data_IF_331530207273
#
_entry.id   IF_331530207273
#
_cell.length_a   1.000
_cell.length_b   1.000
_cell.length_c   1.000
_cell.angle_alpha   90.00
_cell.angle_beta   90.00
_cell.angle_gamma   90.00
#
_symmetry.space_group_name_H-M   'P 1'
#
loop_
_entity.id
_entity.type
_entity.pdbx_description
1 polymer ?
#
# COMPACT_ATOMS: atom_id res chain seq x y z
N UNK A 1 -4.90 -7.79 28.38
CA UNK A 1 -5.76 -7.47 26.95
C UNK A 1 -4.97 -8.56 25.91
N UNK A 2 -5.57 -9.01 24.92
CA UNK A 2 -4.63 -9.72 23.97
C UNK A 2 -4.10 -8.99 23.06
N UNK A 3 -3.15 -9.78 22.87
CA UNK A 3 -2.11 -9.21 21.72
C UNK A 3 -2.42 -9.02 20.35
N UNK A 4 -3.20 -9.56 20.26
CA UNK A 4 -4.07 -9.57 18.57
C UNK A 4 -4.73 -7.83 18.80
N UNK A 5 -5.60 -7.78 19.78
CA UNK A 5 -6.19 -6.36 19.75
C UNK A 5 -5.67 -5.39 20.61
N UNK A 6 -4.02 -5.57 20.76
CA UNK A 6 -3.56 -3.92 20.62
C UNK A 6 -2.72 -4.15 19.42
N UNK A 7 -2.83 -4.83 18.66
CA UNK A 7 -2.29 -4.67 17.21
C UNK A 7 -3.22 -3.78 16.39
N UNK A 8 -4.79 -4.35 16.62
CA UNK A 8 -5.49 -4.19 15.89
C UNK A 8 -5.81 -2.55 16.37
N UNK A 9 -5.28 -2.47 17.43
CA UNK A 9 -6.28 -1.28 18.59
C UNK A 9 -5.10 0.29 17.54
N UNK A 10 -3.45 -0.39 17.88
CA UNK A 10 -2.42 0.49 17.18
C UNK A 10 -2.57 1.21 15.92
N UNK A 11 -3.20 -0.36 14.99
CA UNK A 11 -3.35 0.00 13.40
C UNK A 11 -4.41 1.51 13.23
N UNK A 12 -5.66 1.14 14.06
CA UNK A 12 -6.54 2.47 14.08
C UNK A 12 -6.13 3.47 14.79
N UNK A 13 -5.49 3.72 15.57
CA UNK A 13 -4.62 4.88 15.97
C UNK A 13 -4.06 5.43 15.01
N UNK A 14 -2.83 4.92 14.94
CA UNK A 14 -1.86 5.53 13.39
C UNK A 14 -2.77 5.63 12.25
N UNK A 15 -3.60 4.97 11.87
CA UNK A 15 -4.14 4.83 10.40
C UNK A 15 -4.95 6.40 10.37
N UNK A 16 -6.25 6.79 11.52
CA UNK A 16 -7.33 7.31 11.64
C UNK A 16 -7.42 8.73 13.14
N UNK A 17 -6.58 8.03 13.90
CA UNK A 17 -6.56 9.42 15.03
C UNK A 17 -5.65 10.06 14.83
N UNK A 18 -3.89 9.81 14.85
CA UNK A 18 -2.62 10.16 15.06
C UNK A 18 -2.74 11.58 13.62
N UNK A 19 -3.11 11.04 12.01
CA UNK A 19 -3.16 11.49 10.95
C UNK A 19 -3.58 12.60 10.56
N UNK A 20 -3.38 13.63 10.63
CA UNK A 20 -3.93 15.07 10.21
C UNK A 20 -4.52 14.98 8.99
N UNK A 21 -6.07 15.47 9.51
CA UNK A 21 -7.19 15.43 8.50
C UNK A 21 -6.51 16.53 7.23
N UNK A 22 -6.04 16.53 6.05
CA UNK A 22 -5.79 17.55 5.14
C UNK A 22 -7.03 17.63 4.51
N UNK A 23 -7.78 18.79 4.09
CA UNK A 23 -9.25 19.05 3.64
C UNK A 23 -9.39 18.59 2.49
N UNK A 24 -8.08 18.60 1.08
CA UNK A 24 -7.94 18.87 0.41
C UNK A 24 -7.18 17.75 -0.35
N UNK A 25 -7.45 16.84 -1.25
CA UNK A 25 -6.71 15.64 -2.09
C UNK A 25 -5.46 16.83 -3.19
N UNK A 26 -4.12 16.89 -2.95
CA UNK A 26 -3.59 17.48 -4.21
C UNK A 26 -3.69 17.46 -5.47
N UNK A 27 -3.37 17.98 -5.85
CA UNK A 27 -3.71 17.93 -7.49
C UNK A 27 -2.89 16.78 -8.45
N UNK A 28 -1.75 16.99 -7.85
CA UNK A 28 -1.26 15.86 -8.34
C UNK A 28 -0.72 14.92 -6.64
N UNK A 29 -0.94 13.27 -7.48
CA UNK A 29 -0.06 12.89 -6.13
C UNK A 29 -0.30 11.21 -6.41
N UNK A 30 0.32 10.10 -5.76
CA UNK A 30 0.39 9.20 -5.36
C UNK A 30 -0.60 8.31 -4.29
N UNK A 31 -1.45 7.45 -4.39
CA UNK A 31 -2.25 6.35 -3.44
C UNK A 31 -1.39 5.61 -2.79
N UNK A 32 -1.22 6.24 -1.29
CA UNK A 32 -0.55 5.35 0.26
C UNK A 32 0.79 5.79 -0.29
N UNK A 33 1.59 6.32 -1.24
CA UNK A 33 2.81 6.88 -1.38
C UNK A 33 3.73 5.55 -1.60
N UNK A 34 4.11 5.40 -2.75
CA UNK A 34 5.13 4.09 -3.37
C UNK A 34 6.12 3.44 -2.14
N UNK A 35 6.33 2.77 -2.26
CA UNK A 35 7.70 2.24 -1.50
C UNK A 35 8.25 2.30 -3.54
N UNK A 36 9.82 2.95 -3.13
CA UNK A 36 10.67 3.26 -4.35
C UNK A 36 11.07 1.85 -4.37
N UNK A 37 11.15 1.31 -6.05
CA UNK A 37 11.70 0.09 -6.69
C UNK A 37 13.11 0.13 -6.73
N UNK A 38 13.93 -0.87 -6.43
CA UNK A 38 15.24 -0.39 -6.47
C UNK A 38 15.92 -0.42 -5.30
N UNK A 39 15.42 0.61 -4.11
CA UNK A 39 16.45 1.21 -2.98
C UNK A 39 16.30 0.34 -1.94
N UNK A 40 14.63 -0.11 -1.28
CA UNK A 40 14.98 -1.20 0.04
C UNK A 40 14.70 -2.16 -0.13
N UNK A 41 14.31 -2.74 -1.20
CA UNK A 41 14.01 -3.87 -0.96
C UNK A 41 14.24 -4.38 -2.90
N UNK A 42 15.31 -4.04 -2.90
CA UNK A 42 15.17 -4.89 -4.15
C UNK A 42 15.95 -6.40 -4.15
N UNK A 43 14.94 -7.36 -5.26
CA UNK A 43 15.04 -8.43 -5.22
C UNK A 43 15.77 -9.44 -6.31
N UNK A 44 16.15 -10.01 -6.07
CA UNK A 44 16.99 -10.74 -7.12
C UNK A 44 17.24 -11.85 -6.89
N UNK A 45 16.84 -12.70 -8.40
CA UNK A 45 16.44 -13.77 -8.62
C UNK A 45 18.43 -14.78 -9.17
N UNK A 46 18.21 -16.19 -9.42
CA UNK A 46 19.23 -17.01 -9.39
C UNK A 46 20.13 -16.87 -10.77
N UNK A 47 19.01 -15.62 -11.64
CA UNK A 47 19.38 -15.55 -12.96
C UNK A 47 20.44 -14.26 -13.38
N UNK A 48 20.02 -13.85 -12.04
CA UNK A 48 20.55 -12.19 -12.04
C UNK A 48 19.34 -11.07 -12.27
N UNK A 49 17.71 -11.37 -12.25
CA UNK A 49 17.29 -10.35 -13.11
C UNK A 49 16.60 -9.64 -11.30
N UNK A 50 16.46 -8.44 -11.56
CA UNK A 50 16.05 -7.81 -10.88
C UNK A 50 14.38 -7.21 -10.60
N UNK A 51 13.84 -6.84 -9.43
CA UNK A 51 12.68 -6.96 -8.94
C UNK A 51 11.89 -6.31 -8.20
N UNK A 52 10.74 -5.61 -8.19
CA UNK A 52 10.64 -4.28 -7.09
C UNK A 52 10.68 -4.82 -5.57
N UNK A 53 10.43 -5.97 -5.41
CA UNK A 53 10.19 -6.48 -4.11
C UNK A 53 10.27 -7.85 -4.21
N UNK A 54 10.09 -8.92 -3.00
CA UNK A 54 9.98 -9.97 -2.73
C UNK A 54 8.52 -10.26 -3.36
N UNK A 55 7.74 -9.62 -3.09
CA UNK A 55 5.94 -9.71 -3.10
C UNK A 55 5.56 -10.07 -4.82
N UNK A 56 6.71 -9.93 -5.86
CA UNK A 56 5.56 -9.72 -7.25
C UNK A 56 6.30 -11.14 -7.89
N UNK A 57 5.60 -11.91 -9.28
CA UNK A 57 6.02 -12.71 -9.55
C UNK A 57 7.66 -12.60 -10.35
N UNK A 58 8.75 -14.02 -10.21
CA UNK A 58 9.54 -13.80 -11.02
C UNK A 58 9.42 -13.70 -12.49
N UNK A 59 8.49 -14.63 -12.59
CA UNK A 59 8.01 -14.67 -13.81
C UNK A 59 7.37 -13.71 -14.60
N UNK A 60 6.81 -12.50 -13.75
CA UNK A 60 6.70 -11.49 -14.50
C UNK A 60 7.49 -10.50 -15.30
N UNK A 61 7.35 -10.29 -16.54
CA UNK A 61 7.98 -9.65 -17.40
C UNK A 61 8.33 -7.85 -16.56
N UNK A 62 6.75 -7.51 -16.82
CA UNK A 62 6.83 -6.52 -16.36
C UNK A 62 7.42 -6.00 -15.16
N UNK A 63 7.45 -6.86 -14.21
CA UNK A 63 8.07 -6.93 -12.96
C UNK A 63 9.37 -6.82 -12.96
N UNK A 64 10.43 -7.33 -13.75
CA UNK A 64 11.23 -7.08 -14.07
C UNK A 64 11.97 -5.88 -14.14
N UNK A 65 12.54 -5.11 -13.27
CA UNK A 65 13.43 -4.18 -13.43
C UNK A 65 14.78 -3.83 -13.46
N UNK A 66 15.44 -4.76 -14.22
CA UNK A 66 16.53 -5.22 -14.52
C UNK A 66 17.44 -6.49 -14.56
N UNK A 67 18.60 -5.86 -14.08
CA UNK A 67 19.59 -7.17 -14.36
C UNK A 67 20.77 -6.76 -13.74
N UNK A 68 21.85 -8.05 -12.98
CA UNK A 68 23.38 -7.80 -12.46
C UNK A 68 24.42 -7.05 -13.30
N UNK A 69 24.03 -7.61 -14.46
CA UNK A 69 25.01 -7.26 -15.85
C UNK A 69 24.88 -5.70 -16.23
N UNK A 70 23.53 -5.74 -16.32
CA UNK A 70 22.51 -3.93 -17.07
C UNK A 70 22.32 -3.21 -16.29
N UNK A 71 22.25 -3.42 -14.49
CA UNK A 71 21.81 -2.64 -14.25
C UNK A 71 20.60 -2.36 -13.86
N UNK A 72 19.56 -1.16 -13.31
CA UNK A 72 18.69 -1.17 -13.27
C UNK A 72 17.73 -0.27 -14.60
N UNK A 73 16.47 -1.08 -14.92
CA UNK A 73 15.74 -0.28 -16.21
C UNK A 73 15.05 0.73 -15.63
N UNK A 74 15.42 2.08 -15.32
CA UNK A 74 14.75 3.30 -15.04
C UNK A 74 13.33 3.64 -15.76
N UNK A 75 13.10 3.37 -17.13
CA UNK A 75 11.92 3.23 -17.81
C UNK A 75 10.95 2.65 -17.14
N UNK A 76 11.25 1.51 -16.61
CA UNK A 76 10.18 0.11 -16.18
C UNK A 76 9.67 0.75 -14.95
N UNK A 77 11.00 1.13 -14.05
CA UNK A 77 11.04 1.61 -12.69
C UNK A 77 9.70 2.48 -12.33
N UNK A 78 9.94 3.88 -13.50
CA UNK A 78 8.97 4.93 -13.56
C UNK A 78 7.22 4.78 -14.10
N UNK A 79 7.20 2.95 -14.76
CA UNK A 79 6.05 2.92 -15.59
C UNK A 79 5.64 2.00 -14.19
N UNK A 80 6.04 0.94 -13.37
CA UNK A 80 5.82 0.36 -12.33
C UNK A 80 5.34 1.34 -11.34
N UNK A 81 5.94 2.27 -10.92
CA UNK A 81 5.77 3.49 -9.83
C UNK A 81 4.83 3.99 -9.86
N UNK A 82 4.07 4.39 -11.18
CA UNK A 82 2.85 4.89 -11.65
C UNK A 82 1.79 4.19 -11.59
N UNK A 83 1.24 3.28 -11.23
CA UNK A 83 0.17 2.41 -10.87
C UNK A 83 -1.15 3.22 -10.43
N UNK A 84 -1.09 4.46 -10.14
CA UNK A 84 -2.15 5.10 -10.28
C UNK A 84 -2.63 5.44 -11.68
N UNK A 85 -2.08 5.49 -12.51
CA UNK A 85 -2.44 5.85 -13.70
C UNK A 85 -2.90 4.55 -14.93
N UNK A 86 -2.95 3.11 -14.17
CA UNK A 86 -4.01 2.12 -14.58
C UNK A 86 -4.95 2.12 -14.37
N UNK A 87 -5.44 2.81 -13.92
CA UNK A 87 -6.97 2.73 -13.23
C UNK A 87 -6.84 4.64 -13.27
N UNK A 88 -7.13 5.06 -13.26
CA UNK A 88 -6.75 7.13 -13.44
C UNK A 88 -8.26 7.16 -13.51
N UNK A 89 -9.02 6.97 -13.67
CA UNK A 89 -10.63 7.91 -13.65
C UNK A 89 -10.86 7.07 -12.10
N UNK A 90 -10.71 5.76 -11.91
CA UNK A 90 -11.15 5.19 -10.90
C UNK A 90 -10.27 5.82 -9.82
N UNK A 91 -9.16 6.13 -9.54
CA UNK A 91 -8.26 6.47 -8.94
C UNK A 91 -9.35 7.93 -8.26
N UNK A 92 -8.94 8.62 -9.13
CA UNK A 92 -9.17 10.47 -9.22
C UNK A 92 -10.57 10.16 -8.43
N UNK A 93 -11.95 9.60 -8.48
CA UNK A 93 -12.76 9.58 -7.49
C UNK A 93 -13.01 8.68 -6.61
N UNK A 94 -11.56 8.17 -6.28
CA UNK A 94 -11.81 7.04 -5.15
C UNK A 94 -12.03 7.43 -3.87
N UNK A 95 -13.15 7.37 -2.94
CA UNK A 95 -12.93 7.50 -1.33
C UNK A 95 -11.91 7.15 -0.45
N UNK A 96 -11.91 6.38 -0.49
CA UNK A 96 -10.43 5.24 0.17
C UNK A 96 -8.69 5.73 -0.54
N UNK A 97 -9.27 6.38 -0.99
CA UNK A 97 -7.41 7.16 -1.92
C UNK A 97 -6.56 7.28 -1.00
N UNK A 98 -6.36 7.73 0.08
CA UNK A 98 -5.81 8.18 1.19
C UNK A 98 -5.23 6.64 1.81
N UNK A 99 -6.11 5.82 1.75
CA UNK A 99 -5.83 4.58 2.23
C UNK A 99 -5.46 3.43 1.68
N UNK A 100 -4.86 3.56 0.32
CA UNK A 100 -5.13 2.41 -0.99
C UNK A 100 -4.32 1.77 -0.72
N UNK A 101 -2.87 1.68 -0.10
CA UNK A 101 -1.93 0.03 0.12
C UNK A 101 -1.54 -0.43 -1.48
N UNK A 102 -2.71 -0.65 -2.13
CA UNK A 102 -2.43 -0.94 -3.44
C UNK A 102 -1.18 -0.72 -4.37
N UNK A 103 -0.07 -1.76 -4.52
CA UNK A 103 1.12 -1.61 -5.39
C UNK A 103 1.10 -2.62 -6.89
N UNK A 104 2.21 -2.27 -7.70
CA UNK A 104 1.94 -3.05 -8.71
C UNK A 104 1.68 -4.39 -8.72
N UNK A 105 2.19 -4.97 -7.75
CA UNK A 105 1.94 -6.80 -7.76
C UNK A 105 0.35 -6.58 -7.67
N UNK A 106 -0.65 -5.76 -7.32
CA UNK A 106 -1.81 -6.04 -7.40
C UNK A 106 -2.20 -5.56 -9.06
N UNK A 107 -1.79 -5.37 -9.69
CA UNK A 107 -2.03 -5.00 -11.04
C UNK A 107 -1.27 -6.11 -11.59
N UNK A 108 -0.26 -7.11 -11.20
CA UNK A 108 0.38 -7.85 -12.05
C UNK A 108 -0.10 -8.58 -13.00
N UNK A 109 -0.02 -8.33 -14.39
CA UNK A 109 -0.80 -9.72 -15.37
C UNK A 109 0.81 -10.13 -15.99
N UNK A 110 1.90 -10.57 -15.90
CA UNK A 110 2.69 -11.06 -16.20
C UNK A 110 3.55 -10.10 -17.29
N UNK A 111 3.21 -9.67 -18.27
CA UNK A 111 3.63 -9.02 -19.19
C UNK A 111 3.20 -7.25 -19.12
N UNK A 112 2.06 -6.91 -18.69
CA UNK A 112 1.60 -5.80 -18.08
C UNK A 112 0.66 -5.69 -16.99
N UNK A 113 0.67 -4.49 -16.44
CA UNK A 113 -0.31 -3.83 -15.23
C UNK A 113 -1.91 -3.82 -15.92
N UNK A 114 -2.86 -4.77 -15.37
CA UNK A 114 -4.05 -5.04 -15.65
C UNK A 114 -4.85 -4.24 -14.95
N UNK A 115 -5.43 -3.51 -15.70
CA UNK A 115 -6.62 -2.75 -14.74
C UNK A 115 -8.13 -3.60 -13.84
N UNK A 116 -8.37 -4.28 -14.71
CA UNK A 116 -9.70 -4.79 -13.82
C UNK A 116 -8.74 -5.87 -12.91
N UNK A 117 -7.90 -6.30 -12.72
CA UNK A 117 -6.94 -7.07 -11.59
C UNK A 117 -6.78 -5.89 -10.25
N UNK A 118 -6.55 -4.83 -10.79
CA UNK A 118 -6.70 -3.42 -9.94
C UNK A 118 -7.82 -3.20 -9.15
N UNK A 119 -8.42 -3.13 -10.19
CA UNK A 119 -9.94 -2.78 -9.88
C UNK A 119 -10.57 -4.09 -8.85
N UNK A 120 -10.43 -4.90 -8.87
CA UNK A 120 -11.17 -5.97 -8.05
C UNK A 120 -10.25 -6.39 -7.01
N UNK A 121 -8.80 -5.43 -6.68
CA UNK A 121 -8.14 -5.87 -5.71
C UNK A 121 -8.76 -4.30 -4.60
N UNK A 122 -9.07 -3.12 -5.68
CA UNK A 122 -9.74 -1.56 -5.16
C UNK A 122 -11.20 -2.43 -4.02
N UNK A 123 -11.93 -3.39 -4.64
CA UNK A 123 -13.28 -3.98 -4.02
C UNK A 123 -12.76 -3.88 -2.09
N UNK A 124 -12.06 -5.01 -2.45
CA UNK A 124 -11.14 -5.21 -0.74
C UNK A 124 -11.08 -4.11 -0.17
N UNK A 125 -10.00 -3.10 -0.71
CA UNK A 125 -9.40 -1.86 0.06
C UNK A 125 -10.29 -1.06 0.74
N UNK A 126 -11.37 -0.86 -0.24
CA UNK A 126 -12.46 0.05 0.26
C UNK A 126 -13.41 -0.63 1.27
N UNK A 127 -13.85 -1.98 1.09
CA UNK A 127 -14.36 -2.77 2.17
C UNK A 127 -13.44 -2.17 3.52
N UNK A 128 -12.61 -3.12 3.15
CA UNK A 128 -11.50 -2.85 4.30
C UNK A 128 -11.40 -1.44 5.06
N UNK A 129 -11.20 -0.76 4.41
CA UNK A 129 -11.11 0.35 5.24
C UNK A 129 -12.35 0.97 6.00
N UNK A 130 -13.51 0.60 5.03
CA UNK A 130 -14.74 0.94 5.49
C UNK A 130 -15.04 0.17 7.11
N UNK A 131 -14.90 -1.12 6.49
CA UNK A 131 -14.75 -1.81 8.40
C UNK A 131 -13.82 -1.12 9.09
N UNK A 132 -12.38 -0.71 9.67
CA UNK A 132 -11.74 0.23 9.97
C UNK A 132 -12.49 1.62 10.28
N UNK A 133 -13.15 1.99 9.63
CA UNK A 133 -13.70 3.41 9.92
C UNK A 133 -14.75 3.12 10.76
N UNK A 134 -15.90 1.89 10.51
CA UNK A 134 -16.68 1.62 11.52
C UNK A 134 -16.48 1.06 12.82
N UNK A 135 -15.37 0.47 13.22
CA UNK A 135 -15.04 0.34 14.02
C UNK A 135 -13.80 1.30 15.20
N UNK A 136 -13.67 2.57 14.47
CA UNK A 136 -12.46 3.56 15.00
C UNK A 136 -13.82 4.50 15.54
N UNK A 137 -14.83 4.65 14.23
CA UNK A 137 -16.06 5.33 15.08
C UNK A 137 -16.50 5.13 16.27
N UNK A 138 -16.64 3.64 16.52
CA UNK A 138 -17.48 2.54 17.72
C UNK A 138 -16.63 2.91 18.75
N UNK A 139 -15.49 2.71 18.70
CA UNK A 139 -14.50 2.95 19.83
C UNK A 139 -14.58 4.74 20.35
N UNK A 140 -14.58 5.19 19.06
CA UNK A 140 -14.71 6.88 19.75
C UNK A 140 -15.91 7.33 20.05
N UNK A 141 -16.67 6.75 20.27
CA UNK A 141 -18.39 7.01 20.45
C UNK A 141 -18.43 6.17 22.31
N UNK A 142 -17.68 5.19 22.16
CA UNK A 142 -17.71 4.62 23.22
C UNK A 142 -16.87 5.16 24.48
N UNK A 143 -16.36 6.50 24.20
CA UNK A 143 -15.26 6.96 24.71
C UNK A 143 -13.91 6.64 25.29
N UNK A 144 -13.51 5.64 23.88
CA UNK A 144 -12.06 4.80 23.61
C UNK A 144 -10.62 6.22 23.93
N UNK A 145 -10.01 5.92 25.32
CA UNK A 145 -9.02 7.50 24.77
C UNK A 145 -8.03 6.65 24.04
N UNK A 146 -7.96 7.23 22.82
CA UNK A 146 -6.56 6.60 22.14
C UNK A 146 -5.16 7.24 22.45
N UNK A 147 -5.63 8.36 23.23
CA UNK A 147 -3.89 9.01 23.86
C UNK A 147 -3.07 8.12 25.04
N UNK A 148 -4.16 7.35 25.45
CA UNK A 148 -3.39 7.06 26.82
C UNK A 148 -3.12 5.19 26.77
N UNK A 149 -2.79 5.03 25.53
CA UNK A 149 -2.62 3.98 24.75
C UNK A 149 -1.12 4.00 24.57
N UNK A 150 -0.22 3.98 25.72
CA UNK A 150 1.53 3.81 26.03
C UNK A 150 1.12 2.61 26.40
N UNK A 151 1.15 1.37 25.65
CA UNK A 151 1.12 -0.43 25.91
C UNK A 151 2.60 -0.14 26.23
N UNK A 152 2.77 -0.15 27.68
CA UNK A 152 3.43 -0.25 28.84
C UNK A 152 4.34 -1.98 28.26
N UNK A 153 5.36 -1.35 27.20
CA UNK A 153 6.18 -2.94 26.91
C UNK A 153 7.22 -2.48 28.33
N UNK A 154 6.61 -3.21 29.41
CA UNK A 154 7.95 -4.08 30.09
C UNK A 154 8.53 -4.96 29.27
N UNK A 155 10.09 -4.30 28.97
CA UNK A 155 11.31 -4.95 28.53
C UNK A 155 11.28 -6.12 29.46
N UNK A 156 11.26 -6.77 28.78
CA UNK A 156 12.61 -8.61 29.19
C UNK A 156 12.23 -9.17 28.14
#
# INVERSE_FOLDING_TARGET
VSKLFDKEFLRLKDTFYKRELNNEIPDIGHPSGPCMPGIRKLFLNVEGNFYPCERVSELSNIMKIGNITDGLYIDKIQNILNVGKVSEDECKDCWSYRYCYLCCAYADDMDILSKDKKIMNCSRVRHATEENLKEFCFLNEMGCDFEESDINYFTY
#
